data_IF_968195333674
#
_entry.id   IF_968195333674
#
_cell.length_a   1.000
_cell.length_b   1.000
_cell.length_c   1.000
_cell.angle_alpha   90.00
_cell.angle_beta   90.00
_cell.angle_gamma   90.00
#
_symmetry.space_group_name_H-M   'P 1'
#
loop_
_entity.id
_entity.type
_entity.pdbx_description
1 polymer ?
#
# COMPACT_ATOMS: atom_id res chain seq x y z
N UNK A 1 12.20 -12.38 16.93
CA UNK A 1 10.85 -12.60 18.22
C UNK A 1 11.20 -11.74 19.58
N UNK A 2 12.37 -12.01 20.00
CA UNK A 2 12.66 -11.22 21.21
C UNK A 2 13.09 -10.44 21.45
N UNK A 3 13.19 -9.20 20.43
CA UNK A 3 13.41 -7.67 20.07
C UNK A 3 11.65 -7.36 20.17
N UNK A 4 11.07 -8.09 19.44
CA UNK A 4 9.77 -7.36 19.48
C UNK A 4 8.77 -7.58 20.87
N UNK A 5 9.36 -8.73 21.40
CA UNK A 5 8.68 -9.15 23.04
C UNK A 5 8.98 -8.08 24.26
N UNK A 6 10.70 -7.71 23.93
CA UNK A 6 11.30 -6.41 24.66
C UNK A 6 10.52 -4.75 24.46
N UNK A 7 10.23 -5.01 22.74
CA UNK A 7 9.79 -3.77 22.92
C UNK A 7 8.17 -3.58 23.33
N UNK A 8 7.86 -4.60 22.82
CA UNK A 8 5.81 -4.63 23.70
C UNK A 8 6.32 -4.30 24.99
N UNK A 9 7.14 -4.99 25.67
CA UNK A 9 7.33 -4.66 26.85
C UNK A 9 7.30 -3.04 27.42
N UNK A 10 8.17 -2.69 26.92
CA UNK A 10 8.30 -0.92 26.96
C UNK A 10 7.07 -0.53 26.72
N UNK A 11 6.11 -0.37 26.26
CA UNK A 11 4.59 -0.29 25.99
C UNK A 11 5.26 0.28 24.32
N UNK A 12 5.47 -0.22 23.37
CA UNK A 12 5.34 -0.13 21.51
C UNK A 12 3.69 -0.16 21.34
N UNK A 13 2.84 0.74 21.11
CA UNK A 13 1.77 0.47 20.57
C UNK A 13 2.13 -0.34 18.87
N UNK A 14 3.06 -0.44 18.17
CA UNK A 14 2.92 -0.59 17.21
C UNK A 14 4.70 -0.64 16.58
N UNK A 15 4.95 -2.10 16.28
CA UNK A 15 6.51 -2.45 15.97
C UNK A 15 6.30 -2.45 14.54
N UNK A 16 7.25 -2.02 13.39
CA UNK A 16 7.61 -1.98 11.91
C UNK A 16 8.40 -2.47 11.77
N UNK A 17 8.41 -4.29 10.96
CA UNK A 17 9.38 -4.61 10.42
C UNK A 17 9.67 -4.46 9.11
N UNK A 18 10.89 -3.75 8.61
CA UNK A 18 11.09 -3.40 7.45
C UNK A 18 11.71 -4.57 7.05
N UNK A 19 11.16 -5.27 6.05
CA UNK A 19 11.38 -7.06 4.82
C UNK A 19 12.26 -5.77 4.09
N UNK A 20 13.77 -6.96 3.78
CA UNK A 20 13.96 -6.80 2.44
C UNK A 20 13.32 -7.58 1.23
N UNK A 21 13.26 -7.03 0.14
CA UNK A 21 12.71 -7.78 -1.04
C UNK A 21 13.08 -9.59 -0.76
N UNK A 22 12.27 -10.58 -1.72
CA UNK A 22 12.59 -11.85 -1.56
C UNK A 22 12.04 -12.77 -0.57
N UNK A 23 12.56 -13.75 -0.30
CA UNK A 23 12.02 -14.79 0.76
C UNK A 23 13.29 -15.43 1.59
N UNK A 24 14.65 -14.92 1.54
CA UNK A 24 15.27 -15.53 2.52
C UNK A 24 15.64 -15.41 3.69
N UNK A 25 16.60 -15.52 4.32
CA UNK A 25 16.56 -15.94 5.83
C UNK A 25 16.16 -14.61 6.92
N UNK A 26 16.50 -13.23 6.20
CA UNK A 26 15.58 -11.92 6.68
C UNK A 26 14.39 -12.10 6.77
N UNK A 27 13.73 -12.36 5.86
CA UNK A 27 11.97 -12.80 5.95
C UNK A 27 11.66 -14.23 6.97
N UNK A 28 11.46 -14.86 7.15
CA UNK A 28 12.10 -15.92 8.13
C UNK A 28 12.15 -15.08 9.64
N UNK A 29 12.85 -14.37 10.06
CA UNK A 29 13.33 -13.54 10.94
C UNK A 29 12.32 -12.71 11.50
N UNK A 30 11.94 -11.98 10.42
CA UNK A 30 10.89 -11.23 10.57
C UNK A 30 9.57 -11.56 10.88
N UNK A 31 8.83 -12.42 9.79
CA UNK A 31 7.88 -13.34 10.36
C UNK A 31 7.41 -13.89 11.67
N UNK A 32 8.67 -14.50 12.45
CA UNK A 32 9.05 -15.28 13.47
C UNK A 32 8.48 -14.33 14.53
N UNK A 33 8.50 -12.52 14.46
CA UNK A 33 8.07 -11.92 15.59
C UNK A 33 6.67 -11.06 15.05
N UNK A 34 6.16 -11.68 14.01
CA UNK A 34 5.24 -10.31 13.44
C UNK A 34 3.34 -10.96 13.49
N UNK A 35 2.58 -10.41 13.97
CA UNK A 35 1.46 -10.63 14.70
C UNK A 35 0.42 -10.28 13.02
N UNK A 36 1.17 -9.37 12.23
CA UNK A 36 0.64 -9.23 10.93
C UNK A 36 1.21 -8.70 9.70
N UNK A 37 0.81 -9.32 8.59
CA UNK A 37 2.29 -8.17 7.75
C UNK A 37 1.63 -8.07 6.42
N UNK A 38 1.57 -7.18 5.71
CA UNK A 38 1.43 -6.16 4.64
C UNK A 38 2.12 -6.75 3.72
N UNK A 39 1.84 -7.10 2.75
CA UNK A 39 2.36 -7.28 1.26
C UNK A 39 2.24 -5.73 0.30
N UNK A 40 3.21 -5.66 -0.04
CA UNK A 40 3.07 -4.71 -1.23
C UNK A 40 3.64 -5.27 -2.29
N UNK A 41 2.74 -4.74 -3.42
CA UNK A 41 3.13 -5.45 -4.84
C UNK A 41 2.83 -4.31 -5.40
N UNK A 42 3.78 -4.90 -7.02
CA UNK A 42 2.87 -3.59 -7.90
C UNK A 42 2.21 -4.35 -8.94
N UNK A 43 1.17 -3.87 -10.22
CA UNK A 43 -0.24 -4.62 -10.44
C UNK A 43 0.75 -5.06 -12.13
N UNK A 44 1.99 -5.54 -11.83
CA UNK A 44 2.77 -6.29 -12.83
C UNK A 44 2.72 -8.14 -12.63
N UNK A 45 2.36 -8.68 -13.63
CA UNK A 45 2.42 -10.10 -13.44
C UNK A 45 3.42 -10.76 -12.65
N UNK A 46 4.40 -10.74 -13.00
CA UNK A 46 5.94 -10.47 -12.32
C UNK A 46 5.57 -10.73 -11.15
N UNK A 47 5.05 -9.33 -10.56
CA UNK A 47 5.45 -8.31 -8.85
C UNK A 47 4.04 -9.32 -8.63
N UNK A 48 3.31 -9.71 -9.10
CA UNK A 48 1.80 -10.07 -8.47
C UNK A 48 2.65 -11.97 -8.05
N UNK A 49 2.74 -12.70 -8.92
CA UNK A 49 3.38 -13.72 -8.84
C UNK A 49 4.36 -14.58 -7.76
N UNK A 50 4.85 -12.86 -7.31
CA UNK A 50 6.12 -13.19 -6.61
C UNK A 50 5.34 -12.94 -5.02
N UNK A 51 4.42 -12.25 -5.01
CA UNK A 51 3.09 -11.40 -3.90
C UNK A 51 2.61 -12.85 -3.30
N UNK A 52 1.92 -13.61 -4.47
CA UNK A 52 1.45 -14.94 -4.31
C UNK A 52 2.22 -16.01 -3.67
N UNK A 53 3.03 -15.92 -3.97
CA UNK A 53 4.34 -16.80 -3.25
C UNK A 53 4.66 -16.65 -1.44
N UNK A 54 5.09 -15.19 -1.69
CA UNK A 54 4.75 -14.72 -0.29
C UNK A 54 3.69 -15.19 1.05
N UNK A 55 2.49 -14.78 0.32
CA UNK A 55 1.13 -15.14 0.75
C UNK A 55 1.28 -16.31 1.01
N UNK A 56 1.74 -17.51 0.38
CA UNK A 56 1.19 -19.28 0.62
C UNK A 56 2.61 -19.26 1.68
N UNK A 57 3.16 -18.48 1.75
CA UNK A 57 4.54 -18.56 3.07
C UNK A 57 4.29 -17.67 4.16
N UNK A 58 3.31 -16.89 4.39
CA UNK A 58 2.73 -15.96 5.51
C UNK A 58 1.74 -17.19 6.18
N UNK A 59 1.05 -18.04 5.67
CA UNK A 59 0.16 -18.86 6.05
C UNK A 59 0.81 -20.46 6.43
N UNK A 60 2.24 -20.45 5.82
CA UNK A 60 2.57 -22.10 6.20
C UNK A 60 3.45 -21.03 7.44
N UNK A 61 2.94 -20.07 7.60
CA UNK A 61 3.65 -19.73 9.07
C UNK A 61 2.61 -19.49 10.12
N UNK A 62 1.63 -19.31 9.92
CA UNK A 62 0.76 -19.02 10.69
C UNK A 62 -0.12 -17.42 10.76
N UNK A 63 0.95 -16.66 10.25
CA UNK A 63 0.73 -15.36 10.24
C UNK A 63 -0.74 -15.28 10.26
N UNK A 64 -1.35 -14.30 11.37
CA UNK A 64 -2.90 -14.25 11.58
C UNK A 64 -3.53 -13.35 10.88
N UNK A 65 -3.03 -11.78 10.30
CA UNK A 65 -3.39 -11.11 9.70
C UNK A 65 -2.50 -10.56 7.84
N UNK A 66 -3.10 -11.06 6.97
CA UNK A 66 -2.01 -10.74 5.51
C UNK A 66 -2.69 -9.80 4.98
N UNK A 67 -2.60 -8.60 4.65
CA UNK A 67 -2.65 -7.44 4.08
C UNK A 67 -2.26 -7.16 2.87
N UNK A 68 -2.95 -6.07 1.89
CA UNK A 68 -2.31 -6.14 0.90
C UNK A 68 -2.15 -4.36 0.49
N UNK A 69 -1.10 -3.72 -0.29
CA UNK A 69 -0.83 -2.65 -1.03
C UNK A 69 -0.68 -2.97 -2.42
N UNK A 70 -1.27 -2.20 -3.05
CA UNK A 70 -1.07 -2.25 -4.75
C UNK A 70 -0.28 -0.47 -4.85
N UNK A 71 0.82 -0.16 -5.23
CA UNK A 71 1.56 0.26 -5.28
C UNK A 71 2.00 0.40 -6.88
N UNK A 72 2.62 1.85 -7.27
CA UNK A 72 2.57 2.23 -8.32
C UNK A 72 1.76 2.23 -9.73
N UNK A 73 0.34 2.37 -9.06
CA UNK A 73 -0.59 1.80 -10.57
C UNK A 73 -0.66 3.24 -10.90
N UNK A 74 -0.73 2.94 -12.14
CA UNK A 74 -0.90 3.67 -13.38
C UNK A 74 -1.97 3.81 -14.01
N UNK A 75 -3.04 4.77 -13.96
CA UNK A 75 -4.43 4.54 -14.45
C UNK A 75 -4.24 4.75 -16.20
N UNK A 76 -3.18 5.32 -16.71
CA UNK A 76 -3.21 5.60 -18.08
C UNK A 76 -3.42 4.48 -18.87
N UNK A 77 -2.34 3.23 -18.18
CA UNK A 77 -1.92 2.02 -18.38
C UNK A 77 -2.95 0.85 -17.88
N UNK A 78 -4.07 1.19 -17.26
CA UNK A 78 -5.17 -0.08 -16.86
C UNK A 78 -5.75 0.56 -17.53
N UNK A 79 -6.31 1.50 -17.99
CA UNK A 79 -7.52 2.05 -19.20
C UNK A 79 -7.30 1.36 -20.43
N UNK A 80 -5.92 1.57 -20.80
CA UNK A 80 -5.56 0.45 -22.08
C UNK A 80 -5.00 -1.09 -21.87
N UNK A 81 -5.59 -1.20 -20.85
CA UNK A 81 -5.32 -2.87 -20.62
C UNK A 81 -3.51 -3.05 -20.77
N UNK A 82 -2.84 -2.37 -20.91
CA UNK A 82 -1.55 -2.63 -20.50
C UNK A 82 -1.01 -2.98 -18.94
N UNK A 83 -1.98 -3.03 -18.25
CA UNK A 83 -1.90 -3.01 -16.76
C UNK A 83 -2.94 -3.92 -16.14
N UNK A 84 -2.51 -4.03 -14.85
CA UNK A 84 -3.49 -4.96 -13.90
C UNK A 84 -4.84 -3.74 -13.43
N UNK A 85 -5.72 -4.02 -13.23
CA UNK A 85 -6.12 -3.20 -12.09
C UNK A 85 -6.50 -3.62 -10.80
N UNK A 86 -6.88 -2.76 -9.84
CA UNK A 86 -6.37 -3.29 -8.83
C UNK A 86 -7.47 -4.49 -7.85
N UNK A 87 -8.68 -4.43 -8.82
CA UNK A 87 -9.81 -5.81 -8.59
C UNK A 87 -9.01 -7.11 -9.32
N UNK A 88 -8.36 -6.97 -10.56
CA UNK A 88 -7.57 -8.06 -10.97
C UNK A 88 -6.82 -8.34 -9.88
N UNK A 89 -5.89 -7.27 -8.94
CA UNK A 89 -4.78 -8.34 -7.99
C UNK A 89 -5.65 -8.88 -6.84
N UNK A 90 -6.54 -7.88 -6.26
CA UNK A 90 -6.96 -8.53 -5.51
C UNK A 90 -7.63 -9.85 -5.63
N UNK A 91 -8.31 -10.40 -6.57
CA UNK A 91 -8.86 -11.58 -6.76
C UNK A 91 -7.72 -12.60 -7.78
N UNK A 92 -6.57 -12.22 -7.42
CA UNK A 92 -5.01 -13.07 -7.86
C UNK A 92 -4.76 -13.35 -6.60
N UNK A 93 -4.81 -12.52 -5.51
CA UNK A 93 -3.87 -12.76 -4.54
C UNK A 93 -5.11 -13.10 -3.54
N UNK A 94 -6.83 -13.06 -3.48
CA UNK A 94 -7.16 -13.42 -2.21
C UNK A 94 -7.25 -12.92 -0.67
N UNK A 95 -6.56 -12.08 -0.86
CA UNK A 95 -6.45 -10.97 0.66
C UNK A 95 -6.75 -9.92 0.78
N UNK A 96 -7.16 -9.09 1.58
CA UNK A 96 -7.69 -8.19 1.90
C UNK A 96 -6.93 -6.58 1.72
N UNK A 97 -7.45 -6.02 0.96
CA UNK A 97 -7.25 -4.94 0.15
C UNK A 97 -7.03 -3.34 1.34
N UNK A 98 -6.09 -3.09 1.77
CA UNK A 98 -5.54 -1.95 2.59
C UNK A 98 -5.47 -0.27 1.85
N UNK A 99 -4.74 -0.81 0.41
CA UNK A 99 -4.82 0.42 -0.28
C UNK A 99 -4.19 0.15 -1.67
N UNK A 100 -4.23 1.52 -2.27
CA UNK A 100 -3.48 1.68 -3.61
C UNK A 100 -2.97 3.03 -3.88
N UNK A 101 -2.10 2.78 -4.55
CA UNK A 101 -0.99 3.91 -4.41
C UNK A 101 -1.04 4.26 -5.69
N UNK A 102 -0.77 5.21 -6.14
CA UNK A 102 -1.27 6.06 -7.86
C UNK A 102 0.92 6.34 -7.44
N UNK A 103 0.93 6.04 -9.02
CA UNK A 103 2.42 6.36 -9.03
C UNK A 103 2.51 8.02 -9.61
N UNK A 104 3.00 8.51 -8.52
CA UNK A 104 2.88 9.82 -8.33
C UNK A 104 4.71 10.21 -8.52
N UNK A 105 4.82 11.62 -8.87
CA UNK A 105 6.18 12.62 -9.47
C UNK A 105 6.41 13.04 -7.43
N UNK A 106 5.23 12.91 -6.79
CA UNK A 106 5.62 13.74 -5.36
C UNK A 106 6.46 12.47 -4.51
N UNK A 107 6.53 11.13 -4.96
CA UNK A 107 6.94 10.32 -4.02
C UNK A 107 8.53 10.52 -4.49
N UNK A 108 8.85 10.93 -5.72
CA UNK A 108 10.67 11.12 -5.96
C UNK A 108 11.40 12.21 -5.54
N UNK A 109 9.90 13.12 -5.52
CA UNK A 109 10.58 14.89 -5.00
C UNK A 109 10.46 14.41 -3.69
N UNK A 110 9.91 14.30 -2.98
CA UNK A 110 9.76 13.92 -1.42
C UNK A 110 10.85 13.37 -0.97
N UNK A 111 10.93 12.04 -1.64
CA UNK A 111 12.49 11.04 -0.94
C UNK A 111 13.51 11.59 -1.11
N UNK A 112 13.90 12.90 -2.50
CA UNK A 112 14.56 13.21 -2.32
C UNK A 112 15.22 14.28 -1.75
N UNK A 113 14.05 14.97 -0.88
CA UNK A 113 13.95 16.26 0.13
C UNK A 113 14.22 15.54 1.52
N UNK A 114 14.45 14.32 1.61
CA UNK A 114 14.00 13.28 2.76
C UNK A 114 12.64 13.36 3.99
N UNK A 115 11.72 14.03 2.98
CA UNK A 115 10.46 14.32 3.76
C UNK A 115 9.38 13.55 3.71
N UNK A 116 8.44 13.05 4.80
CA UNK A 116 7.15 11.90 4.22
C UNK A 116 6.72 13.10 3.80
N UNK A 117 5.94 12.14 2.51
CA UNK A 117 4.44 12.55 1.80
C UNK A 117 3.39 12.18 2.52
N UNK A 118 3.65 11.69 3.20
CA UNK A 118 2.50 11.39 4.33
C UNK A 118 1.54 13.17 4.67
N UNK A 119 0.52 13.68 4.54
CA UNK A 119 -0.27 14.80 5.03
C UNK A 119 -0.39 15.78 3.91
N UNK A 120 0.31 15.17 2.93
CA UNK A 120 0.78 16.34 1.47
C UNK A 120 -1.02 16.21 1.00
N UNK A 121 -1.34 16.87 -0.04
CA UNK A 121 -2.40 17.35 -0.89
C UNK A 121 -2.03 16.10 -1.92
N UNK A 122 -1.21 15.19 -2.42
CA UNK A 122 -1.17 15.04 -3.63
C UNK A 122 -1.92 13.38 -3.91
N UNK A 123 -2.12 12.90 -4.59
CA UNK A 123 -2.80 11.32 -4.16
C UNK A 123 -2.36 10.22 -3.47
N UNK A 124 -1.10 10.67 -3.30
CA UNK A 124 -0.21 8.96 -3.20
C UNK A 124 -0.16 9.65 -1.78
N UNK A 125 0.37 10.85 -1.12
CA UNK A 125 -0.13 10.99 0.08
C UNK A 125 -1.52 10.42 0.88
N UNK A 126 -2.46 11.21 0.42
CA UNK A 126 -3.52 10.96 0.56
C UNK A 126 -3.80 9.31 0.52
N UNK A 127 -3.47 8.29 -0.22
CA UNK A 127 -3.21 7.32 -0.07
C UNK A 127 -2.52 6.64 0.82
N UNK A 128 -1.97 7.05 1.20
CA UNK A 128 -0.62 6.56 2.39
C UNK A 128 -1.41 7.10 3.85
N UNK A 129 -2.10 8.32 3.83
CA UNK A 129 -2.76 8.81 4.97
C UNK A 129 -4.17 7.68 5.10
N UNK A 130 -4.64 7.66 4.44
CA UNK A 130 -5.47 6.20 4.20
C UNK A 130 -5.34 5.27 4.84
N UNK A 131 -4.32 4.90 4.56
CA UNK A 131 -3.46 2.90 4.24
C UNK A 131 -3.06 3.08 6.34
N UNK A 132 -2.70 4.78 6.93
CA UNK A 132 -2.42 4.54 8.15
C UNK A 132 -3.81 4.39 8.73
N UNK A 133 -4.72 5.07 8.07
CA UNK A 133 -6.09 5.25 9.35
C UNK A 133 -7.24 3.83 9.25
N UNK A 134 -6.57 2.70 8.11
CA UNK A 134 -6.97 1.25 8.34
C UNK A 134 -6.14 0.47 8.85
N UNK A 135 -4.77 0.79 9.04
CA UNK A 135 -3.85 -0.26 10.12
C UNK A 135 -4.28 0.24 11.29
N UNK A 136 -5.05 1.71 11.51
CA UNK A 136 -5.46 1.83 12.88
C UNK A 136 -6.34 1.23 12.93
N UNK A 137 -7.23 0.43 11.74
CA UNK A 137 -8.37 0.06 12.34
C UNK A 137 -9.61 0.54 12.10
N UNK A 138 -9.68 2.28 11.76
CA UNK A 138 -10.30 3.06 10.99
C UNK A 138 -11.07 2.60 9.93
N UNK A 139 -12.48 3.04 9.36
CA UNK A 139 -13.28 2.76 7.87
C UNK A 139 -13.14 3.82 7.49
N UNK A 140 -12.44 3.70 6.36
CA UNK A 140 -11.92 4.98 5.35
C UNK A 140 -12.40 4.68 3.69
N UNK A 141 -13.04 5.41 3.49
CA UNK A 141 -13.42 4.68 1.85
C UNK A 141 -12.06 4.96 1.02
N UNK A 142 -12.08 4.29 -0.10
CA UNK A 142 -10.72 4.09 -0.91
C UNK A 142 -10.90 5.40 -1.85
N UNK A 143 -9.55 5.75 -2.53
CA UNK A 143 -9.93 7.14 -3.07
C UNK A 143 -10.07 6.86 -4.58
N UNK A 144 -10.93 7.47 -5.42
CA UNK A 144 -11.29 7.44 -6.56
C UNK A 144 -10.09 7.84 -7.32
N UNK A 145 -9.39 6.56 -7.66
CA UNK A 145 -7.65 6.99 -8.45
C UNK A 145 -8.11 7.97 -9.98
N UNK A 146 -9.21 7.22 -10.50
CA UNK A 146 -9.64 7.19 -11.75
C UNK A 146 -10.31 8.90 -12.06
N UNK A 147 -10.67 9.70 -10.89
CA UNK A 147 -11.41 10.96 -11.24
C UNK A 147 -10.16 11.74 -11.89
N UNK A 148 -10.74 12.00 -13.22
CA UNK A 148 -9.73 12.94 -13.74
C UNK A 148 -9.33 14.51 -13.33
N UNK A 149 -8.12 14.12 -12.62
CA UNK A 149 -7.64 15.22 -12.07
C UNK A 149 -8.08 16.60 -12.87
N UNK A 150 -8.83 17.65 -12.53
CA UNK A 150 -8.97 19.07 -12.60
C UNK A 150 -9.48 19.78 -14.17
N UNK A 151 -10.47 18.82 -14.95
CA UNK A 151 -11.14 19.35 -15.45
C UNK A 151 -12.55 20.18 -15.32
N UNK A 152 -13.14 19.52 -14.20
CA UNK A 152 -14.62 19.48 -13.75
C UNK A 152 -14.37 21.15 -12.88
N UNK A 153 -13.30 21.09 -11.92
CA UNK A 153 -12.66 21.82 -10.88
C UNK A 153 -12.83 23.27 -11.67
N UNK A 154 -11.89 23.44 -12.63
CA UNK A 154 -11.67 24.62 -13.54
C UNK A 154 -13.10 25.32 -14.01
N UNK A 155 -13.95 24.18 -14.33
CA UNK A 155 -15.16 24.69 -15.38
C UNK A 155 -16.34 25.19 -14.02
N UNK A 156 -16.03 24.76 -12.65
CA UNK A 156 -17.31 25.11 -11.83
C UNK A 156 -16.81 26.28 -11.34
N UNK A 157 -15.50 26.91 -11.39
CA UNK A 157 -14.98 28.35 -11.20
C UNK A 157 -15.57 29.06 -11.85
N UNK A 158 -15.77 29.06 -13.60
CA UNK A 158 -15.65 29.60 -14.53
C UNK A 158 -17.75 30.02 -14.64
N UNK A 159 -18.04 29.26 -13.86
CA UNK A 159 -19.93 29.56 -13.75
C UNK A 159 -20.55 30.07 -12.62
N UNK A 160 -19.17 30.13 -11.41
CA UNK A 160 -19.27 31.23 -10.28
C UNK A 160 -19.63 32.41 -10.46
N UNK A 161 -18.90 33.11 -11.70
CA UNK A 161 -18.65 34.19 -11.89
C UNK A 161 -19.16 35.09 -12.56
N UNK A 162 -21.08 34.57 -12.98
CA UNK A 162 -22.16 35.50 -13.43
C UNK A 162 -22.99 35.31 -12.32
#
# INVERSE_FOLDING_TARGET
QKLCDDLKEEGFDFIVLDCPAGIEQGFKNAIAGADRAIVVTTPEVSAVRDADRIIGLLEANEVQKTELIVNRLRMDMVRRGDMMNVEDVCDILAINLIGAVPDDEHIVISTNQGEPLVGSNCLAGQAYENICHRILGEEVAFLDLDAKQGVFSKLKDLFKKN
#
